data_IF_942589913644
#
_entry.id   IF_942589913644
#
_cell.length_a   1.000
_cell.length_b   1.000
_cell.length_c   1.000
_cell.angle_alpha   90.00
_cell.angle_beta   90.00
_cell.angle_gamma   90.00
#
_symmetry.space_group_name_H-M   'P 1'
#
loop_
_entity.id
_entity.type
_entity.pdbx_description
1 polymer ?
#
# COMPACT_ATOMS: atom_id res chain seq x y z
N UNK A 1 -0.99 12.78 -4.97
CA UNK A 1 -1.59 11.26 -5.48
C UNK A 1 -1.80 11.35 -3.79
N UNK A 2 -3.37 10.30 -3.82
CA UNK A 2 -3.91 9.76 -2.88
C UNK A 2 -4.04 8.51 -3.08
N UNK A 3 -3.60 7.35 -1.99
CA UNK A 3 -3.79 6.33 -2.29
C UNK A 3 -4.54 5.74 -2.26
N UNK A 4 -5.83 6.14 -2.65
CA UNK A 4 -7.61 5.51 -2.78
C UNK A 4 -7.85 6.77 -3.98
N UNK A 5 -7.10 6.61 -5.75
CA UNK A 5 -8.21 7.34 -6.36
C UNK A 5 -9.64 7.01 -6.42
N UNK A 6 -9.95 6.10 -6.69
CA UNK A 6 -11.22 5.78 -6.87
C UNK A 6 -11.96 5.40 -5.64
N UNK A 7 -12.21 6.24 -4.63
CA UNK A 7 -12.83 6.31 -3.05
C UNK A 7 -14.09 6.34 -3.41
N UNK A 8 -15.14 5.65 -3.33
CA UNK A 8 -16.27 5.97 -3.34
C UNK A 8 -16.86 6.64 -1.85
N UNK A 9 -17.60 7.52 -2.38
CA UNK A 9 -18.54 8.69 -1.25
C UNK A 9 -20.08 8.29 -1.50
N UNK A 10 -20.91 7.96 -0.07
CA UNK A 10 -21.92 8.54 0.19
C UNK A 10 -22.55 9.40 -0.52
N UNK A 11 -24.11 9.27 -0.51
CA UNK A 11 -25.16 10.48 -0.67
C UNK A 11 -24.25 11.88 -0.59
N UNK A 12 -24.35 11.82 1.18
CA UNK A 12 -23.62 12.54 2.34
C UNK A 12 -22.27 13.01 2.02
N UNK A 13 -21.35 12.42 1.10
CA UNK A 13 -20.12 12.65 1.25
C UNK A 13 -18.86 11.88 1.95
N UNK A 14 -19.08 10.98 3.32
CA UNK A 14 -18.64 10.36 3.59
C UNK A 14 -17.98 9.25 2.78
N UNK A 15 -16.84 8.87 3.22
CA UNK A 15 -15.42 8.25 2.46
C UNK A 15 -16.20 6.84 2.61
N UNK A 16 -16.46 5.95 1.60
CA UNK A 16 -16.70 4.41 1.94
C UNK A 16 -15.35 3.68 1.36
N UNK A 17 -15.03 2.64 2.19
CA UNK A 17 -14.25 1.85 2.06
C UNK A 17 -14.21 0.25 1.97
N UNK A 18 -14.10 -0.15 0.91
CA UNK A 18 -14.08 -1.24 0.61
C UNK A 18 -13.55 -2.47 1.31
N UNK A 19 -13.36 -4.12 0.77
CA UNK A 19 -12.17 -4.70 1.94
C UNK A 19 -11.17 -4.50 0.66
N UNK A 20 -10.98 -4.02 -0.25
CA UNK A 20 -9.70 -3.64 -0.97
C UNK A 20 -8.69 -2.57 -0.05
N UNK A 21 -9.79 -1.43 -0.26
CA UNK A 21 -9.30 -0.13 0.37
C UNK A 21 -8.55 -0.52 1.84
N UNK A 22 -9.34 -1.16 2.50
CA UNK A 22 -8.84 -1.91 4.19
C UNK A 22 -7.38 -2.66 4.12
N UNK A 23 -7.26 -3.37 3.26
CA UNK A 23 -6.55 -4.49 2.86
C UNK A 23 -5.19 -3.72 2.61
N UNK A 24 -5.10 -1.99 1.96
CA UNK A 24 -4.36 -1.50 1.33
C UNK A 24 -3.91 -0.63 2.27
N UNK A 25 -4.93 -0.02 3.64
CA UNK A 25 -4.37 0.62 4.57
C UNK A 25 -3.52 -0.37 5.79
N UNK A 26 -4.68 -1.76 6.13
CA UNK A 26 -3.13 -2.56 6.63
C UNK A 26 -2.09 -3.06 6.40
N UNK A 27 -1.68 -3.09 5.05
CA UNK A 27 -0.48 -3.25 3.97
C UNK A 27 0.12 -1.79 4.63
N UNK A 28 -0.01 -0.71 4.39
CA UNK A 28 0.79 0.58 5.33
C UNK A 28 0.85 0.54 6.31
N UNK A 29 -0.26 0.33 6.77
CA UNK A 29 0.33 0.42 8.61
C UNK A 29 1.44 -0.91 9.07
N UNK A 30 1.05 -2.06 8.15
CA UNK A 30 2.22 -3.08 8.35
C UNK A 30 3.57 -2.61 8.05
N UNK A 31 4.26 -1.62 6.86
CA UNK A 31 5.17 -1.36 6.18
C UNK A 31 5.65 -0.07 7.19
N UNK A 32 4.77 1.12 7.68
CA UNK A 32 5.26 1.68 8.51
C UNK A 32 5.43 1.35 9.50
N UNK A 33 5.01 0.51 10.28
CA UNK A 33 5.67 -0.08 11.70
C UNK A 33 7.05 -0.81 11.57
N UNK A 34 7.71 -1.17 10.69
CA UNK A 34 8.71 -1.45 10.59
C UNK A 34 9.70 -0.51 10.14
N UNK A 35 9.69 0.84 9.81
CA UNK A 35 10.08 1.90 9.61
C UNK A 35 10.65 2.25 8.15
N UNK A 36 9.95 1.25 7.19
CA UNK A 36 9.95 1.48 5.71
C UNK A 36 9.83 3.33 5.47
N UNK A 37 10.63 3.85 4.36
CA UNK A 37 10.52 5.17 4.12
C UNK A 37 9.45 5.37 3.21
N UNK A 38 8.82 6.44 3.31
CA UNK A 38 7.18 6.82 2.94
C UNK A 38 7.30 6.49 1.01
N UNK A 39 8.75 6.63 0.52
CA UNK A 39 8.45 6.88 -0.54
C UNK A 39 8.34 5.24 -1.20
N UNK A 40 9.24 4.50 -0.49
CA UNK A 40 9.28 2.90 -0.69
C UNK A 40 7.73 2.68 -0.61
N UNK A 41 6.92 2.89 0.86
CA UNK A 41 5.67 2.42 0.88
C UNK A 41 4.84 2.92 -0.31
N UNK A 42 4.93 4.37 -0.81
CA UNK A 42 3.94 4.94 -1.85
C UNK A 42 4.78 4.22 -3.31
N UNK A 43 6.05 3.76 -3.04
CA UNK A 43 6.19 2.38 -4.18
C UNK A 43 5.69 1.63 -4.60
N UNK A 44 5.33 0.61 -3.35
CA UNK A 44 4.80 -0.32 -3.05
C UNK A 44 3.74 -0.70 -3.15
N UNK A 45 2.52 0.74 -2.52
CA UNK A 45 0.98 0.78 -2.93
C UNK A 45 0.80 0.86 -4.71
N UNK A 46 1.83 1.34 -5.39
CA UNK A 46 1.38 1.73 -7.07
C UNK A 46 2.08 0.72 -7.65
N UNK A 47 3.08 -0.17 -7.14
CA UNK A 47 2.85 -1.61 -7.87
C UNK A 47 2.01 -2.69 -7.63
N UNK A 48 1.36 -2.72 -6.33
CA UNK A 48 0.10 -3.12 -5.52
C UNK A 48 -1.00 -2.95 -6.85
N UNK A 49 -1.08 -2.00 -6.90
CA UNK A 49 -2.21 -1.47 -8.09
C UNK A 49 -1.79 -1.86 -9.84
N UNK A 50 -0.92 -2.43 -9.73
CA UNK A 50 -0.49 -2.88 -10.90
C UNK A 50 -0.42 -3.84 -10.84
N UNK A 51 -0.85 -4.79 -10.03
CA UNK A 51 -1.15 -6.31 -9.87
C UNK A 51 -0.04 -7.12 -9.72
N UNK A 52 0.09 -8.55 -11.06
CA UNK A 52 0.96 -9.30 -11.14
C UNK A 52 2.00 -9.40 -11.80
N UNK A 53 2.09 -7.87 -12.92
CA UNK A 53 3.16 -7.57 -13.02
C UNK A 53 4.63 -6.80 -12.39
N UNK A 54 3.65 -6.60 -11.32
CA UNK A 54 5.12 -5.85 -10.38
C UNK A 54 5.35 -6.56 -9.10
N UNK A 55 4.73 -8.36 -9.11
CA UNK A 55 5.05 -9.01 -8.05
C UNK A 55 6.59 -9.33 -7.72
N UNK A 56 7.23 -9.17 -8.63
CA UNK A 56 8.68 -9.54 -8.40
C UNK A 56 9.53 -8.16 -7.64
N UNK A 57 8.78 -6.84 -8.22
CA UNK A 57 9.29 -5.57 -7.46
C UNK A 57 9.07 -5.70 -5.92
N UNK A 58 7.32 -6.05 -5.93
CA UNK A 58 7.21 -5.65 -4.77
C UNK A 58 8.21 -6.92 -3.37
N UNK A 59 8.25 -7.72 -3.76
CA UNK A 59 8.90 -9.01 -3.52
C UNK A 59 10.28 -8.56 -3.31
N UNK A 60 11.06 -8.11 -3.97
CA UNK A 60 12.30 -7.48 -3.61
C UNK A 60 12.39 -6.75 -2.67
N UNK A 61 11.50 -5.17 -2.53
CA UNK A 61 11.44 -4.37 -1.82
C UNK A 61 11.00 -4.70 0.06
N UNK A 62 10.32 -6.22 -0.14
CA UNK A 62 9.87 -6.61 1.38
C UNK A 62 11.02 -7.24 1.38
N UNK A 63 12.02 -8.42 0.97
CA UNK A 63 13.09 -8.88 0.93
C UNK A 63 14.21 -7.81 1.71
N UNK A 64 14.41 -6.98 1.22
CA UNK A 64 15.76 -5.74 1.56
C UNK A 64 14.73 -4.62 2.63
N UNK A 65 13.71 -4.80 2.79
CA UNK A 65 13.12 -4.47 4.60
C UNK A 65 13.83 -5.18 5.23
N UNK A 66 13.05 -6.76 5.14
CA UNK A 66 13.55 -7.81 6.22
C UNK A 66 15.05 -7.28 6.89
N UNK A 67 15.99 -7.89 5.42
CA UNK A 67 17.11 -8.01 6.14
C UNK A 67 17.70 -6.32 6.75
N UNK A 68 16.90 -5.09 6.34
CA UNK A 68 17.21 -4.31 7.43
C UNK A 68 16.88 -4.29 8.97
N UNK A 69 16.08 -5.21 8.76
CA UNK A 69 15.65 -5.45 10.63
C UNK A 69 16.53 -6.64 11.38
N UNK A 70 17.05 -7.39 10.25
CA UNK A 70 18.01 -8.26 11.48
C UNK A 70 19.52 -7.81 11.48
#
# INVERSE_FOLDING_TARGET
MGLFPNLKRSAGGLRMFSAEELACIEDVECLKKTGMPLKDIADYIKWKQAGDSSLLQRLELIKRQKQSLE
#
